data_IF_282943454370
#
_entry.id   IF_282943454370
#
_cell.length_a   1.000
_cell.length_b   1.000
_cell.length_c   1.000
_cell.angle_alpha   90.00
_cell.angle_beta   90.00
_cell.angle_gamma   90.00
#
_symmetry.space_group_name_H-M   'P 1'
#
loop_
_entity.id
_entity.type
_entity.pdbx_description
1 polymer ?
#
# COMPACT_ATOMS: atom_id res chain seq x y z
N UNK A 1 -22.83 4.34 -23.91
CA UNK A 1 -21.56 3.82 -24.67
C UNK A 1 -20.43 3.49 -23.14
N UNK A 2 -20.63 3.14 -22.22
CA UNK A 2 -19.84 2.08 -21.14
C UNK A 2 -20.18 0.61 -21.59
N UNK A 3 -20.99 0.39 -21.44
CA UNK A 3 -22.34 -0.52 -22.11
C UNK A 3 -21.70 -1.38 -23.35
N UNK A 4 -21.22 -0.50 -24.36
CA UNK A 4 -20.82 -1.07 -26.04
C UNK A 4 -19.41 -1.33 -25.81
N UNK A 5 -18.08 -0.32 -24.85
CA UNK A 5 -16.89 -1.06 -24.24
C UNK A 5 -16.79 -1.83 -23.55
N UNK A 6 -17.72 -2.59 -22.75
CA UNK A 6 -17.65 -3.89 -21.91
C UNK A 6 -18.34 -4.64 -22.38
N UNK A 7 -19.24 -4.73 -23.76
CA UNK A 7 -19.42 -5.48 -24.67
C UNK A 7 -18.27 -6.09 -25.49
N UNK A 8 -17.70 -5.29 -26.34
CA UNK A 8 -16.58 -5.06 -26.89
C UNK A 8 -15.48 -5.36 -26.58
N UNK A 9 -15.52 -5.41 -24.74
CA UNK A 9 -14.17 -6.02 -24.14
C UNK A 9 -14.10 -7.71 -23.81
N UNK A 10 -15.29 -7.53 -23.67
CA UNK A 10 -16.12 -9.03 -23.77
C UNK A 10 -16.17 -10.09 -24.76
N UNK A 11 -16.15 -9.49 -26.01
CA UNK A 11 -16.26 -10.20 -27.42
C UNK A 11 -14.93 -10.02 -28.12
N UNK A 12 -14.14 -9.37 -27.16
CA UNK A 12 -12.55 -9.23 -27.98
C UNK A 12 -11.53 -10.55 -28.21
N UNK A 13 -12.17 -11.41 -27.46
CA UNK A 13 -10.86 -12.68 -27.60
C UNK A 13 -11.60 -13.63 -28.73
N UNK A 14 -12.97 -13.18 -29.24
CA UNK A 14 -13.26 -14.33 -30.02
C UNK A 14 -12.85 -13.54 -31.26
N UNK A 15 -12.79 -12.07 -31.43
CA UNK A 15 -12.55 -11.25 -33.03
C UNK A 15 -11.17 -10.51 -32.76
N UNK A 16 -10.45 -11.09 -32.59
CA UNK A 16 -8.62 -10.33 -32.02
C UNK A 16 -8.00 -9.29 -33.37
N UNK A 17 -8.75 -9.85 -34.55
CA UNK A 17 -8.09 -8.78 -35.70
C UNK A 17 -8.94 -7.54 -35.78
N UNK A 18 -9.82 -7.79 -35.47
CA UNK A 18 -11.23 -6.37 -35.56
C UNK A 18 -11.00 -5.77 -33.88
N UNK A 19 -10.38 -6.42 -32.99
CA UNK A 19 -10.08 -5.45 -32.06
C UNK A 19 -9.02 -5.43 -31.42
N UNK A 20 -8.20 -4.97 -32.81
CA UNK A 20 -6.97 -4.13 -32.67
C UNK A 20 -6.75 -2.77 -31.95
N UNK A 21 -7.19 -2.26 -32.92
CA UNK A 21 -7.64 -0.81 -33.04
C UNK A 21 -8.41 -0.05 -31.24
N UNK A 22 -9.24 -0.75 -30.75
CA UNK A 22 -9.99 -0.49 -30.16
C UNK A 22 -8.98 -0.58 -28.35
N UNK A 23 -7.93 -2.03 -28.54
CA UNK A 23 -7.18 -1.40 -27.38
C UNK A 23 -6.24 0.14 -27.22
N UNK A 24 -5.88 0.65 -28.04
CA UNK A 24 -4.79 1.90 -28.60
C UNK A 24 -6.08 2.69 -28.25
N UNK A 25 -6.97 3.09 -29.08
CA UNK A 25 -7.80 3.92 -28.96
C UNK A 25 -8.91 4.17 -27.41
N UNK A 26 -9.14 3.26 -26.70
CA UNK A 26 -8.95 3.03 -25.61
C UNK A 26 -8.00 3.66 -24.44
N UNK A 27 -7.10 2.88 -24.26
CA UNK A 27 -5.72 3.73 -23.84
C UNK A 27 -5.58 5.03 -23.99
N UNK A 28 -5.56 5.40 -25.17
CA UNK A 28 -5.85 7.02 -26.31
C UNK A 28 -6.67 7.83 -24.85
N UNK A 29 -8.00 7.55 -25.11
CA UNK A 29 -9.12 8.08 -24.32
C UNK A 29 -8.72 8.46 -22.82
N UNK A 30 -8.47 7.19 -22.24
CA UNK A 30 -7.85 7.30 -21.09
C UNK A 30 -6.94 8.42 -20.37
N UNK A 31 -5.81 8.05 -21.69
CA UNK A 31 -4.77 9.02 -21.01
C UNK A 31 -5.10 10.51 -21.18
N UNK A 32 -5.83 11.06 -22.31
CA UNK A 32 -6.65 12.54 -22.78
C UNK A 32 -6.82 12.93 -21.72
N UNK A 33 -8.19 12.13 -21.40
CA UNK A 33 -9.58 12.15 -20.85
C UNK A 33 -10.00 12.06 -19.91
N UNK A 34 -8.89 11.26 -18.87
CA UNK A 34 -8.63 10.78 -17.58
C UNK A 34 -9.53 11.58 -16.82
N UNK A 35 -9.21 13.32 -16.71
CA UNK A 35 -10.18 14.00 -15.39
C UNK A 35 -11.10 14.78 -15.86
N UNK A 36 -11.95 14.84 -17.45
CA UNK A 36 -12.88 15.15 -17.99
C UNK A 36 -13.97 13.94 -17.81
N UNK A 37 -13.83 12.99 -17.91
CA UNK A 37 -14.72 11.65 -17.99
C UNK A 37 -15.51 11.70 -16.52
N UNK A 38 -16.60 11.31 -17.01
CA UNK A 38 -17.44 11.07 -15.77
C UNK A 38 -16.87 10.09 -15.05
N UNK A 39 -17.11 9.73 -13.45
CA UNK A 39 -16.67 8.68 -12.56
C UNK A 39 -16.93 7.45 -12.84
N UNK A 40 -18.57 7.50 -13.57
CA UNK A 40 -18.91 6.20 -13.55
C UNK A 40 -18.19 5.69 -14.56
N UNK A 41 -18.34 6.43 -15.95
CA UNK A 41 -17.60 5.85 -17.37
C UNK A 41 -15.77 5.50 -17.52
N UNK A 42 -15.38 6.94 -16.32
CA UNK A 42 -13.78 6.39 -16.15
C UNK A 42 -13.61 4.46 -15.34
N UNK A 43 -14.42 4.61 -14.52
CA UNK A 43 -14.49 2.79 -13.76
C UNK A 43 -14.62 2.30 -14.77
N UNK A 44 -15.78 2.09 -15.50
CA UNK A 44 -16.34 0.95 -16.79
C UNK A 44 -15.30 1.39 -17.53
N UNK A 45 -14.63 2.37 -18.07
CA UNK A 45 -13.25 2.01 -19.51
C UNK A 45 -11.93 1.28 -18.60
N UNK A 46 -11.43 1.44 -17.20
CA UNK A 46 -10.78 1.25 -16.30
C UNK A 46 -11.01 -0.56 -16.43
N UNK A 47 -12.09 -0.96 -15.92
CA UNK A 47 -12.30 -2.41 -15.52
C UNK A 47 -12.49 -3.34 -17.26
N UNK A 48 -12.46 -2.75 -18.48
CA UNK A 48 -12.71 -3.16 -19.92
C UNK A 48 -11.21 -3.20 -19.87
N UNK A 49 -10.39 -1.77 -19.53
CA UNK A 49 -8.92 -2.53 -19.53
C UNK A 49 -8.48 -3.76 -18.89
N UNK A 50 -8.44 -4.05 -17.71
CA UNK A 50 -8.58 -4.64 -16.97
C UNK A 50 -9.03 -6.34 -17.48
N UNK A 51 -10.38 -6.45 -17.99
CA UNK A 51 -11.13 -7.30 -18.93
C UNK A 51 -9.95 -8.01 -20.04
N UNK A 52 -9.65 -7.22 -20.82
CA UNK A 52 -8.48 -7.13 -21.83
C UNK A 52 -7.14 -7.82 -21.32
N UNK A 53 -6.89 -7.27 -20.00
CA UNK A 53 -5.39 -7.71 -19.17
C UNK A 53 -5.20 -9.03 -19.17
N UNK A 54 -7.01 -8.97 -18.39
CA UNK A 54 -6.60 -10.71 -17.63
C UNK A 54 -6.95 -11.46 -18.68
N UNK A 55 -6.84 -11.05 -20.32
CA UNK A 55 -7.35 -12.10 -21.04
C UNK A 55 -6.15 -12.72 -21.86
N UNK A 56 -4.84 -11.76 -21.34
CA UNK A 56 -3.65 -12.00 -21.99
C UNK A 56 -4.03 -11.35 -23.93
N UNK A 57 -4.63 -9.98 -23.86
CA UNK A 57 -4.57 -9.41 -25.20
C UNK A 57 -3.45 -8.00 -25.48
N UNK A 58 -3.42 -7.49 -23.75
CA UNK A 58 -2.98 -6.26 -23.55
C UNK A 58 -1.25 -6.82 -22.41
N UNK A 59 -0.47 -6.32 -22.84
CA UNK A 59 0.83 -6.54 -21.77
C UNK A 59 0.81 -5.80 -20.55
N UNK A 60 1.61 -6.01 -19.53
CA UNK A 60 1.31 -5.34 -18.22
C UNK A 60 2.45 -3.75 -18.63
N UNK A 61 3.29 -4.03 -19.51
CA UNK A 61 4.74 -2.75 -20.13
C UNK A 61 3.41 -1.63 -20.65
N UNK A 62 2.53 -1.61 -21.23
CA UNK A 62 1.74 -1.12 -21.87
C UNK A 62 0.84 -0.32 -20.71
N UNK A 63 -0.21 -1.02 -20.05
CA UNK A 63 -1.16 -1.10 -19.02
C UNK A 63 -0.68 -0.11 -17.98
N UNK A 64 0.18 -0.83 -17.40
CA UNK A 64 0.45 -0.33 -15.64
C UNK A 64 0.75 1.00 -16.15
N UNK A 65 1.75 1.84 -17.08
CA UNK A 65 2.04 3.21 -16.81
C UNK A 65 0.95 4.10 -16.90
N UNK A 66 -0.55 3.74 -17.77
CA UNK A 66 -1.53 4.49 -17.63
C UNK A 66 -2.00 4.18 -16.37
N UNK A 67 -2.74 3.12 -15.66
CA UNK A 67 -3.26 2.51 -14.42
C UNK A 67 -2.26 3.79 -13.24
N UNK A 68 -1.08 3.86 -13.23
CA UNK A 68 -0.31 4.82 -12.22
C UNK A 68 -0.36 6.38 -12.66
N UNK A 69 -0.29 6.64 -14.04
CA UNK A 69 -0.79 8.08 -13.97
C UNK A 69 -2.44 8.29 -13.84
N UNK A 70 -3.49 7.48 -13.98
CA UNK A 70 -4.48 7.39 -13.50
C UNK A 70 -5.09 7.35 -11.51
N UNK A 71 -3.83 7.13 -11.49
CA UNK A 71 -3.96 7.77 -9.42
C UNK A 71 -3.79 8.93 -9.60
N UNK A 72 -3.34 9.76 -9.99
CA UNK A 72 -3.82 11.37 -10.64
C UNK A 72 -4.99 11.85 -9.93
N UNK A 73 -5.99 11.31 -10.91
CA UNK A 73 -8.22 10.69 -10.71
C UNK A 73 -8.30 11.49 -9.27
N UNK A 74 -9.30 12.35 -8.80
CA UNK A 74 -9.46 12.26 -7.40
C UNK A 74 -11.31 11.51 -7.41
N UNK A 75 -10.61 9.71 -7.81
CA UNK A 75 -11.61 9.13 -7.36
C UNK A 75 -11.18 8.15 -6.79
N UNK A 76 -12.17 7.64 -5.33
CA UNK A 76 -11.48 7.14 -4.24
C UNK A 76 -11.45 5.46 -4.81
N UNK A 77 -12.65 5.06 -5.65
CA UNK A 77 -13.03 3.75 -5.59
C UNK A 77 -12.18 3.46 -6.86
N UNK A 78 -12.08 4.22 -8.04
CA UNK A 78 -11.44 3.95 -9.24
C UNK A 78 -9.64 3.70 -8.63
N UNK A 79 -9.13 4.35 -7.89
CA UNK A 79 -8.12 4.28 -7.32
C UNK A 79 -7.80 2.72 -6.49
N UNK A 80 -8.92 2.18 -5.55
CA UNK A 80 -9.20 1.18 -5.11
C UNK A 80 -8.77 -0.03 -6.49
N UNK A 81 -9.50 -0.15 -7.02
CA UNK A 81 -9.83 -1.09 -8.04
C UNK A 81 -8.69 -1.06 -8.59
N UNK A 82 -7.77 0.30 -9.59
CA UNK A 82 -6.41 0.22 -10.17
C UNK A 82 -5.28 -0.62 -9.29
N UNK A 83 -5.64 -0.07 -7.85
CA UNK A 83 -4.51 -0.50 -6.76
C UNK A 83 -5.02 -2.51 -6.78
N UNK A 84 -5.73 -2.28 -6.17
CA UNK A 84 -5.91 -3.90 -6.41
C UNK A 84 -5.52 -5.25 -7.38
N UNK A 85 -5.79 -4.34 -8.77
CA UNK A 85 -5.43 -4.84 -10.28
C UNK A 85 -4.27 -4.83 -10.12
N UNK A 86 -3.19 -3.71 -9.97
CA UNK A 86 -1.79 -3.56 -10.20
C UNK A 86 -1.34 -4.75 -9.13
N UNK A 87 -1.45 -4.76 -7.96
CA UNK A 87 -0.83 -6.30 -7.40
C UNK A 87 -1.24 -7.04 -7.93
N UNK A 88 -2.04 -7.47 -8.09
CA UNK A 88 -2.76 -8.76 -8.34
C UNK A 88 -2.03 -8.87 -9.64
N UNK A 89 -1.86 -8.11 -11.28
CA UNK A 89 -1.04 -8.32 -11.99
C UNK A 89 0.14 -8.41 -11.97
N UNK A 90 0.72 -7.99 -11.16
CA UNK A 90 2.09 -8.39 -11.15
C UNK A 90 2.46 -9.61 -10.30
N UNK A 91 1.46 -9.77 -9.04
CA UNK A 91 1.59 -10.56 -8.49
C UNK A 91 1.84 -12.38 -9.67
N UNK A 92 0.54 -11.73 -10.26
CA UNK A 92 0.44 -13.00 -11.23
C UNK A 92 1.29 -13.34 -12.03
N UNK A 93 2.41 -12.30 -13.20
CA UNK A 93 3.02 -12.11 -13.78
C UNK A 93 4.51 -12.62 -12.69
N UNK A 94 4.49 -12.62 -11.86
CA UNK A 94 5.77 -13.19 -10.96
C UNK A 94 5.73 -14.50 -10.25
N UNK A 95 4.27 -14.94 -10.69
CA UNK A 95 3.99 -16.35 -10.02
C UNK A 95 4.34 -17.65 -10.45
N UNK A 96 4.77 -17.75 -11.92
CA UNK A 96 5.67 -18.87 -12.53
C UNK A 96 7.47 -18.62 -12.21
N UNK A 97 7.68 -17.46 -12.89
CA UNK A 97 9.10 -17.12 -12.53
C UNK A 97 9.17 -15.19 -12.64
N UNK A 98 9.99 -14.99 -12.05
CA UNK A 98 10.58 -13.52 -11.69
C UNK A 98 10.96 -12.84 -13.06
N UNK A 99 9.79 -12.49 -13.56
CA UNK A 99 10.30 -11.05 -14.77
C UNK A 99 11.19 -10.36 -14.61
N UNK A 100 11.89 -9.62 -14.38
CA UNK A 100 13.05 -8.96 -13.93
C UNK A 100 13.06 -7.60 -15.17
N UNK A 101 12.63 -7.75 -16.21
CA UNK A 101 13.08 -6.86 -17.19
C UNK A 101 11.34 -5.57 -17.11
N UNK A 102 9.98 -6.36 -16.98
CA UNK A 102 9.28 -5.88 -16.51
C UNK A 102 9.34 -5.23 -15.22
N UNK A 103 9.77 -5.82 -14.04
CA UNK A 103 10.05 -5.18 -12.79
C UNK A 103 10.70 -4.01 -12.73
N UNK A 104 12.39 -4.10 -13.24
CA UNK A 104 12.63 -2.84 -13.44
C UNK A 104 12.20 -1.90 -14.30
N UNK A 105 11.28 -1.98 -15.66
CA UNK A 105 10.84 -1.00 -15.89
C UNK A 105 9.63 -0.35 -15.34
N UNK A 106 8.90 -1.04 -14.28
CA UNK A 106 7.77 -0.80 -13.85
C UNK A 106 8.20 -0.08 -12.44
N UNK A 107 9.01 -0.67 -11.84
CA UNK A 107 10.25 0.15 -10.50
C UNK A 107 10.50 1.47 -11.20
N UNK A 108 11.19 1.62 -12.09
CA UNK A 108 11.94 3.10 -12.89
C UNK A 108 11.02 4.02 -13.10
N UNK A 109 9.64 3.51 -13.35
CA UNK A 109 8.56 4.12 -13.56
C UNK A 109 7.56 4.69 -12.21
N UNK A 110 7.39 3.71 -11.45
CA UNK A 110 6.81 4.35 -10.10
C UNK A 110 8.07 5.33 -9.25
N UNK A 111 9.31 4.83 -9.63
CA UNK A 111 10.28 5.87 -8.88
C UNK A 111 10.47 7.43 -9.03
N UNK A 112 9.90 7.64 -10.23
CA UNK A 112 9.75 8.49 -10.87
C UNK A 112 8.34 9.21 -10.79
N UNK A 113 7.54 9.08 -10.44
CA UNK A 113 6.28 9.16 -9.78
C UNK A 113 6.18 9.95 -8.43
N UNK A 114 7.16 8.41 -7.78
CA UNK A 114 7.29 8.85 -6.39
C UNK A 114 8.25 10.19 -6.25
N UNK A 115 8.95 10.72 -7.13
CA UNK A 115 9.90 12.06 -7.00
C UNK A 115 8.84 13.24 -7.52
N UNK A 116 7.74 12.74 -8.14
CA UNK A 116 6.89 13.52 -8.28
C UNK A 116 5.77 14.46 -7.60
N UNK A 117 5.71 15.92 -7.43
CA UNK A 117 4.95 16.55 -6.50
C UNK A 117 3.47 15.89 -5.91
N UNK A 118 3.11 15.47 -6.76
CA UNK A 118 1.65 14.88 -6.70
C UNK A 118 1.32 14.20 -5.44
N UNK A 119 0.93 14.41 -4.34
CA UNK A 119 0.47 13.56 -3.16
C UNK A 119 -0.09 12.53 -3.04
N UNK A 120 -1.22 12.77 -4.02
CA UNK A 120 -2.07 11.35 -4.20
C UNK A 120 -0.89 10.47 -4.91
N UNK A 121 -0.94 10.34 -5.90
CA UNK A 121 -0.12 9.51 -6.54
C UNK A 121 1.11 8.96 -5.92
N UNK A 122 2.14 9.95 -5.27
CA UNK A 122 3.02 9.06 -4.80
C UNK A 122 3.05 8.54 -3.18
N UNK A 123 1.71 8.55 -2.74
CA UNK A 123 1.25 8.00 -1.89
C UNK A 123 0.84 6.38 -2.25
N UNK A 124 -0.24 6.50 -3.01
CA UNK A 124 -0.77 5.10 -3.62
C UNK A 124 0.68 3.89 -4.40
N UNK A 125 1.71 5.01 -4.98
CA UNK A 125 2.32 4.14 -5.72
C UNK A 125 3.69 3.53 -4.29
N UNK A 126 3.87 4.67 -3.15
CA UNK A 126 4.50 3.99 -1.93
C UNK A 126 3.32 2.78 -1.36
N UNK A 127 2.71 2.92 -1.55
CA UNK A 127 2.01 2.11 -0.99
C UNK A 127 1.99 0.34 -1.70
N UNK A 128 2.18 0.56 -3.75
CA UNK A 128 2.14 -0.62 -4.23
C UNK A 128 3.64 -1.17 -4.09
N UNK A 129 4.53 -0.16 -3.45
CA UNK A 129 6.12 -0.82 -3.69
C UNK A 129 5.90 -1.25 -2.18
N UNK A 130 5.48 -0.91 -1.08
CA UNK A 130 5.43 -1.43 0.42
C UNK A 130 4.39 -2.76 0.09
N UNK A 131 3.86 -3.01 -0.45
CA UNK A 131 2.98 -4.21 -0.83
C UNK A 131 3.19 -5.17 -1.24
N UNK A 132 4.38 -4.47 -2.82
CA UNK A 132 5.82 -5.60 -3.33
C UNK A 132 6.43 -6.12 -2.79
N UNK A 133 7.10 -5.52 -1.64
CA UNK A 133 8.27 -5.78 -1.15
C UNK A 133 7.71 -6.30 0.11
N UNK A 134 6.58 -6.63 0.74
CA UNK A 134 6.00 -7.38 1.55
C UNK A 134 6.04 -8.79 0.93
N UNK A 135 5.15 -9.31 -0.34
CA UNK A 135 4.79 -10.01 -0.90
C UNK A 135 6.15 -10.65 -1.28
N UNK A 136 7.47 -10.64 -0.82
CA UNK A 136 9.20 -10.61 -1.57
C UNK A 136 9.34 -10.80 -2.91
N UNK A 137 8.35 -10.24 -3.88
CA UNK A 137 8.60 -9.68 -4.80
C UNK A 137 9.72 -8.48 -5.68
N UNK A 138 9.89 -7.73 -4.71
CA UNK A 138 10.94 -6.63 -5.23
C UNK A 138 11.51 -6.86 -3.58
N UNK A 139 12.56 -7.47 -3.53
CA UNK A 139 13.46 -7.06 -2.44
C UNK A 139 14.88 -6.43 -2.80
N UNK A 140 15.00 -5.65 -3.00
CA UNK A 140 15.64 -4.88 -3.97
C UNK A 140 16.53 -3.66 -3.08
N UNK A 141 17.73 -3.34 -2.83
CA UNK A 141 17.80 -2.48 -1.96
C UNK A 141 17.90 -0.92 -2.54
N UNK A 142 17.70 -1.00 -3.66
CA UNK A 142 17.33 0.21 -4.71
C UNK A 142 15.63 0.80 -4.01
N UNK A 143 14.68 -0.34 -4.23
CA UNK A 143 13.43 0.04 -3.89
C UNK A 143 13.11 0.36 -2.52
N UNK A 144 14.12 0.14 -1.03
CA UNK A 144 14.11 0.65 -0.10
C UNK A 144 14.80 1.69 0.09
N UNK A 145 15.54 2.04 -1.01
CA UNK A 145 16.42 3.25 -0.96
C UNK A 145 15.41 4.48 -1.04
N UNK A 146 14.51 4.52 -2.56
CA UNK A 146 13.83 5.19 -3.00
C UNK A 146 12.69 5.45 -1.63
N UNK A 147 11.86 4.15 -0.73
CA UNK A 147 11.39 4.43 0.25
C UNK A 147 11.96 5.46 1.57
N UNK A 148 13.09 5.06 1.46
CA UNK A 148 14.04 6.06 2.27
C UNK A 148 14.14 7.87 2.24
N UNK A 149 14.38 7.57 0.78
CA UNK A 149 14.67 9.06 -0.08
C UNK A 149 12.96 9.89 0.23
N UNK A 150 12.07 9.20 0.25
CA UNK A 150 10.20 9.53 0.21
C UNK A 150 10.01 10.02 1.73
N UNK A 151 10.63 9.50 2.76
CA UNK A 151 10.59 9.93 4.41
C UNK A 151 11.25 11.23 4.40
N UNK A 152 11.83 11.95 3.52
CA UNK A 152 12.49 13.76 3.31
C UNK A 152 11.09 13.98 2.68
N UNK A 153 10.21 13.50 1.83
CA UNK A 153 9.32 14.43 1.18
C UNK A 153 8.37 15.27 1.72
N UNK A 154 7.58 16.21 1.27
CA UNK A 154 7.34 17.66 1.63
C UNK A 154 6.25 17.46 2.43
N UNK A 155 5.27 16.54 2.42
CA UNK A 155 4.32 16.13 2.51
C UNK A 155 4.48 14.93 3.75
N UNK A 156 3.36 15.42 4.89
CA UNK A 156 3.65 14.65 6.34
C UNK A 156 2.54 13.32 5.57
N UNK A 157 1.81 12.81 4.54
CA UNK A 157 1.23 11.50 4.39
C UNK A 157 2.20 10.57 3.70
N UNK A 158 2.77 11.09 2.74
CA UNK A 158 4.04 10.46 2.56
C UNK A 158 5.15 10.19 3.35
N UNK A 159 5.29 10.92 4.32
CA UNK A 159 6.17 10.61 5.77
C UNK A 159 5.96 9.81 6.08
N UNK A 160 4.44 9.62 6.74
CA UNK A 160 4.33 8.95 7.46
C UNK A 160 3.99 7.48 6.84
N UNK A 161 3.31 7.15 5.67
CA UNK A 161 3.47 5.76 5.30
C UNK A 161 5.09 5.04 4.50
N UNK A 162 5.93 6.32 4.35
CA UNK A 162 7.63 5.62 4.52
C UNK A 162 8.26 5.04 5.73
N UNK A 163 7.30 5.69 7.10
CA UNK A 163 7.56 5.63 8.21
C UNK A 163 7.40 4.04 8.67
N UNK A 164 6.07 4.05 8.45
CA UNK A 164 5.63 3.06 8.72
C UNK A 164 6.04 1.54 7.67
N UNK A 165 5.99 1.82 6.32
CA UNK A 165 6.85 1.33 6.13
C UNK A 165 8.24 -0.10 6.35
N UNK A 166 9.22 1.03 7.35
CA UNK A 166 10.51 0.80 7.58
C UNK A 166 10.15 0.53 9.62
N UNK A 167 8.81 0.18 9.85
CA UNK A 167 8.22 -0.26 11.12
C UNK A 167 7.74 -1.62 11.11
N UNK A 168 7.19 -1.62 10.07
CA UNK A 168 6.76 -3.10 9.21
C UNK A 168 5.06 -3.06 9.25
N UNK A 169 4.83 -1.63 9.85
CA UNK A 169 3.04 -1.74 9.68
C UNK A 169 2.68 -1.45 8.35
N UNK A 170 1.53 -2.56 7.66
CA UNK A 170 0.85 -2.52 6.42
C UNK A 170 -0.21 -1.63 6.35
N UNK A 171 0.68 -0.55 5.80
CA UNK A 171 -0.74 1.08 5.64
C UNK A 171 -1.60 0.80 4.83
N UNK A 172 -1.64 -0.74 4.10
CA UNK A 172 -2.50 -0.94 2.88
C UNK A 172 -4.04 -1.12 3.61
N UNK A 173 -3.75 -1.09 5.19
CA UNK A 173 -5.31 -1.20 5.22
C UNK A 173 -5.73 0.54 5.79
N UNK A 174 -4.92 0.91 6.33
CA UNK A 174 -5.53 2.28 6.75
C UNK A 174 -6.13 3.12 5.44
N UNK A 175 -6.17 3.02 4.53
CA UNK A 175 -7.01 4.20 3.50
C UNK A 175 -8.13 3.20 3.18
N UNK A 176 -8.44 1.84 3.37
CA UNK A 176 -9.69 1.19 2.95
C UNK A 176 -10.61 1.46 4.15
N UNK A 177 -10.18 1.53 6.06
CA UNK A 177 -10.62 1.74 6.76
C UNK A 177 -11.96 3.04 7.19
N UNK A 178 -11.29 3.87 5.84
CA UNK A 178 -12.22 5.35 5.90
C UNK A 178 -13.78 4.81 5.06
N UNK A 179 -14.11 4.13 4.29
CA UNK A 179 -15.82 3.34 4.20
C UNK A 179 -15.79 2.02 3.52
N UNK A 180 -16.45 1.66 3.94
CA UNK A 180 -17.33 0.13 4.12
C UNK A 180 -16.11 -0.96 5.02
N UNK A 181 -17.17 -1.02 5.95
CA UNK A 181 -17.79 -2.54 6.24
C UNK A 181 -16.89 -3.33 5.38
N UNK A 182 -15.39 -3.63 6.25
CA UNK A 182 -14.01 -4.93 6.03
C UNK A 182 -15.08 -5.81 6.37
N UNK A 183 -15.86 -6.71 5.81
CA UNK A 183 -16.39 -7.95 6.48
C UNK A 183 -15.79 -9.19 6.93
N UNK A 184 -14.34 -8.92 7.19
CA UNK A 184 -13.78 -10.09 8.49
C UNK A 184 -14.83 -9.16 9.58
N UNK A 185 -15.69 -10.56 10.38
CA UNK A 185 -16.34 -10.19 11.54
C UNK A 185 -15.84 -9.77 12.56
N UNK A 186 -15.50 -8.69 12.91
CA UNK A 186 -15.71 -7.63 13.70
C UNK A 186 -16.61 -8.27 14.39
N UNK A 187 -15.97 -8.96 15.67
CA UNK A 187 -17.42 -9.13 16.77
C UNK A 187 -18.52 -8.27 16.88
N UNK A 188 -19.32 -8.32 15.85
CA UNK A 188 -20.52 -6.99 16.43
C UNK A 188 -20.96 -6.63 17.82
N UNK A 189 -20.74 -5.55 18.26
CA UNK A 189 -21.46 -4.91 19.08
C UNK A 189 -22.93 -5.99 19.60
N UNK A 190 -23.30 -6.47 18.91
CA UNK A 190 -24.57 -6.99 18.69
C UNK A 190 -24.61 -8.53 19.06
N UNK A 191 -23.24 -9.08 18.41
CA UNK A 191 -23.05 -10.32 18.92
C UNK A 191 -22.42 -10.37 20.25
N UNK A 192 -21.57 -9.43 20.98
CA UNK A 192 -21.26 -9.74 22.12
C UNK A 192 -22.61 -9.33 22.88
N UNK A 193 -23.20 -8.31 22.72
CA UNK A 193 -24.53 -8.47 23.29
C UNK A 193 -25.52 -9.72 23.20
N UNK A 194 -25.76 -10.05 21.98
CA UNK A 194 -26.16 -11.84 22.13
C UNK A 194 -25.54 -12.53 23.20
N UNK A 195 -24.23 -12.98 23.13
CA UNK A 195 -23.40 -13.97 23.73
C UNK A 195 -23.58 -13.83 25.68
N UNK A 196 -23.89 -12.57 26.07
CA UNK A 196 -24.43 -11.95 27.51
C UNK A 196 -25.90 -11.94 27.61
N UNK A 197 -26.72 -11.28 26.86
CA UNK A 197 -28.09 -11.40 27.44
C UNK A 197 -29.04 -11.89 26.71
N UNK A 198 -29.23 -12.95 25.26
CA UNK A 198 -30.30 -13.61 24.93
C UNK A 198 -29.93 -15.41 25.14
N UNK A 199 -30.76 -16.23 25.50
CA UNK A 199 -30.60 -17.54 25.11
C UNK A 199 -30.62 -17.80 27.03
N UNK A 200 -30.72 -19.69 26.96
CA UNK A 200 -30.53 -19.96 28.02
C UNK A 200 -29.02 -20.37 28.35
N UNK A 201 -29.00 -20.57 29.92
CA UNK A 201 -27.75 -20.80 30.46
C UNK A 201 -26.81 -21.27 29.56
N UNK A 202 -27.22 -23.01 29.23
CA UNK A 202 -26.10 -23.37 28.27
C UNK A 202 -25.88 -22.60 26.78
N UNK A 203 -26.91 -22.26 25.95
CA UNK A 203 -26.53 -21.57 24.83
C UNK A 203 -25.95 -20.17 25.37
N UNK A 204 -25.87 -19.41 26.36
CA UNK A 204 -25.05 -18.29 26.63
C UNK A 204 -23.37 -18.72 26.63
N UNK A 205 -23.80 -20.36 26.94
CA UNK A 205 -21.93 -20.44 27.31
C UNK A 205 -21.27 -20.57 25.90
N UNK A 206 -22.02 -21.24 25.44
CA UNK A 206 -21.70 -21.82 23.80
C UNK A 206 -21.46 -20.90 22.91
N UNK A 207 -22.30 -19.59 23.13
CA UNK A 207 -21.73 -18.72 22.49
C UNK A 207 -20.79 -17.66 22.76
N UNK A 208 -19.96 -17.75 23.80
CA UNK A 208 -19.48 -16.96 24.76
C UNK A 208 -17.95 -17.63 24.62
N UNK A 209 -18.08 -19.09 24.04
CA UNK A 209 -17.21 -20.03 24.30
C UNK A 209 -16.16 -19.45 22.53
N UNK A 210 -17.50 -19.74 21.16
CA UNK A 210 -17.30 -19.27 20.07
C UNK A 210 -16.64 -17.66 20.18
N UNK A 211 -17.24 -16.57 20.86
CA UNK A 211 -16.80 -15.55 20.58
C UNK A 211 -15.22 -15.32 21.78
N UNK A 212 -14.81 -15.87 22.24
CA UNK A 212 -13.65 -16.27 23.14
C UNK A 212 -12.68 -17.04 21.99
N UNK A 213 -13.17 -18.03 21.29
CA UNK A 213 -12.63 -18.84 19.94
C UNK A 213 -12.08 -17.51 18.60
N UNK A 214 -12.84 -16.69 18.56
CA UNK A 214 -12.91 -15.76 17.69
C UNK A 214 -11.73 -14.06 17.74
N UNK A 215 -11.67 -14.13 19.05
CA UNK A 215 -10.81 -13.49 19.98
C UNK A 215 -9.57 -13.87 20.10
N UNK A 216 -9.17 -15.10 19.74
CA UNK A 216 -7.90 -15.96 20.29
C UNK A 216 -7.68 -15.93 18.45
N UNK A 217 -8.30 -16.60 17.81
CA UNK A 217 -7.92 -16.50 16.04
C UNK A 217 -7.42 -15.23 15.87
N UNK A 218 -8.28 -13.72 16.41
CA UNK A 218 -7.94 -12.75 15.87
C UNK A 218 -6.38 -12.17 16.23
N UNK A 219 -6.51 -12.57 17.13
CA UNK A 219 -4.99 -12.50 18.08
C UNK A 219 -4.20 -13.24 17.87
N UNK A 220 -4.14 -14.22 17.34
CA UNK A 220 -2.98 -14.88 16.63
C UNK A 220 -2.52 -14.65 15.14
N UNK A 221 -3.46 -14.37 14.60
CA UNK A 221 -3.67 -13.21 13.51
C UNK A 221 -3.03 -12.28 13.70
N UNK A 222 -2.98 -11.13 14.43
CA UNK A 222 -2.61 -10.55 14.65
C UNK A 222 -0.80 -10.21 15.16
N UNK A 223 -0.84 -11.62 16.04
CA UNK A 223 0.62 -11.86 16.45
C UNK A 223 1.59 -11.75 14.80
N UNK A 224 1.01 -12.87 14.53
CA UNK A 224 1.56 -13.76 12.94
C UNK A 224 1.81 -12.80 12.08
N UNK A 225 0.85 -11.72 11.49
CA UNK A 225 1.37 -10.37 11.29
C UNK A 225 2.11 -9.75 11.53
N UNK A 226 2.23 -9.20 12.95
CA UNK A 226 2.82 -8.71 13.58
C UNK A 226 5.03 -8.86 13.28
N UNK A 227 4.70 -10.27 13.65
CA UNK A 227 5.84 -11.27 13.64
C UNK A 227 6.82 -10.66 12.17
N UNK A 228 5.68 -11.22 11.18
CA UNK A 228 6.29 -11.18 10.10
C UNK A 228 6.46 -9.84 9.69
N UNK A 229 6.00 -9.30 9.81
CA UNK A 229 6.26 -7.38 9.70
C UNK A 229 7.43 -7.07 10.04
N UNK A 230 7.93 -7.54 11.27
CA UNK A 230 9.39 -7.31 12.27
C UNK A 230 10.34 -7.63 11.75
N UNK A 231 10.50 -8.82 10.60
CA UNK A 231 11.37 -9.06 9.91
C UNK A 231 11.13 -8.86 8.53
N UNK A 232 9.99 -8.10 8.66
CA UNK A 232 10.44 -7.17 6.88
C UNK A 232 10.81 -5.61 7.56
N UNK A 233 10.85 -5.54 8.34
CA UNK A 233 11.01 -4.00 8.60
C UNK A 233 13.11 -4.25 9.14
N UNK A 234 12.84 -5.02 10.11
CA UNK A 234 14.64 -5.57 9.69
C UNK A 234 15.42 -5.59 8.19
N UNK A 235 14.98 -6.31 7.37
CA UNK A 235 15.66 -6.46 6.55
C UNK A 235 15.42 -5.37 5.62
N UNK A 236 14.69 -4.53 5.89
CA UNK A 236 14.68 -3.26 5.44
C UNK A 236 15.62 -2.85 5.32
N UNK A 237 16.10 -2.07 6.39
CA UNK A 237 16.67 -1.55 7.41
C UNK A 237 18.19 -1.70 6.94
N UNK A 238 18.00 -3.09 7.13
CA UNK A 238 19.59 -3.74 5.78
C UNK A 238 19.95 -3.85 4.98
N UNK A 239 19.03 -2.96 4.40
CA UNK A 239 19.38 -2.80 2.84
C UNK A 239 19.37 -0.95 2.34
N UNK A 240 19.46 -0.12 3.15
CA UNK A 240 19.84 1.01 3.73
C UNK A 240 21.17 1.23 3.37
N UNK A 241 21.53 1.86 1.72
CA UNK A 241 22.88 2.63 1.21
C UNK A 241 24.05 2.94 2.09
N UNK A 242 22.79 4.30 2.73
CA UNK A 242 23.82 5.11 3.90
C UNK A 242 23.00 5.37 5.02
N UNK A 243 23.29 4.01 5.49
CA UNK A 243 22.35 4.08 7.33
C UNK A 243 22.64 5.59 8.08
N UNK A 244 23.69 6.15 8.62
CA UNK A 244 24.40 7.04 9.17
C UNK A 244 23.74 8.10 8.68
N UNK A 245 23.73 8.41 7.85
CA UNK A 245 23.32 9.55 6.82
C UNK A 245 22.03 9.51 6.63
N UNK A 246 21.27 8.50 6.57
CA UNK A 246 20.21 8.39 7.16
C UNK A 246 19.29 8.55 8.38
N UNK A 247 20.06 8.45 9.04
CA UNK A 247 19.96 8.81 10.90
C UNK A 247 19.76 9.81 11.21
N UNK A 248 20.77 10.78 9.97
CA UNK A 248 21.45 12.21 10.65
C UNK A 248 20.23 13.03 10.41
N UNK A 249 20.10 12.70 9.12
CA UNK A 249 19.45 13.70 8.39
C UNK A 249 17.67 13.21 9.20
N UNK A 250 17.41 12.24 9.09
CA UNK A 250 16.11 12.24 9.84
C UNK A 250 15.61 12.38 11.28
N UNK A 251 16.74 12.68 12.05
CA UNK A 251 17.06 13.77 13.29
C UNK A 251 16.91 14.91 13.00
N UNK A 252 17.56 15.82 11.70
CA UNK A 252 17.53 16.99 11.85
C UNK A 252 15.97 17.55 11.53
N UNK A 253 15.42 16.64 10.49
CA UNK A 253 14.42 16.73 10.01
C UNK A 253 13.63 16.96 11.65
N UNK A 254 13.59 15.65 12.35
CA UNK A 254 12.30 15.71 13.54
C UNK A 254 12.41 16.91 14.71
N UNK A 255 14.09 17.40 14.95
CA UNK A 255 14.39 19.01 15.26
C UNK A 255 13.43 20.14 14.88
N UNK A 256 13.51 19.76 13.64
CA UNK A 256 12.66 21.27 12.49
C UNK A 256 11.25 21.17 12.39
N UNK A 257 10.40 19.94 12.59
CA UNK A 257 9.29 19.72 12.28
C UNK A 257 8.55 19.63 13.66
N UNK A 258 7.25 20.58 13.29
CA UNK A 258 6.34 20.99 14.11
C UNK A 258 4.69 19.87 14.06
N UNK A 259 5.53 18.75 13.62
CA UNK A 259 4.29 17.43 13.19
C UNK A 259 3.63 16.88 14.13
N UNK A 260 2.75 16.39 14.12
CA UNK A 260 1.39 15.79 15.51
C UNK A 260 2.85 14.89 16.53
N UNK A 261 2.57 14.90 17.09
CA UNK A 261 3.11 14.00 18.19
C UNK A 261 3.39 12.24 17.73
N UNK A 262 1.99 11.47 17.11
CA UNK A 262 2.22 9.86 16.80
C UNK A 262 3.38 10.09 15.48
N UNK A 263 3.59 11.77 14.57
CA UNK A 263 4.34 11.65 13.53
C UNK A 263 5.89 11.67 14.30
N UNK A 264 6.36 12.21 15.19
CA UNK A 264 7.22 12.14 16.18
C UNK A 264 8.19 11.31 16.42
N UNK A 265 6.57 10.35 17.14
CA UNK A 265 7.06 9.26 18.20
C UNK A 265 7.25 8.27 16.57
N UNK A 266 6.86 7.74 15.54
CA UNK A 266 7.16 7.05 14.52
C UNK A 266 8.54 7.41 13.98
N UNK A 267 8.62 8.84 13.78
CA UNK A 267 10.55 8.70 13.53
C UNK A 267 11.63 8.70 14.38
N UNK A 268 11.12 9.09 16.02
CA UNK A 268 11.98 8.45 16.96
C UNK A 268 12.02 6.84 16.70
N UNK A 269 11.10 6.32 16.27
CA UNK A 269 10.95 4.80 16.76
C UNK A 269 11.51 3.91 15.57
N UNK A 270 11.88 4.98 14.34
CA UNK A 270 12.70 4.56 12.83
C UNK A 270 14.17 4.47 13.13
N UNK A 271 14.43 5.69 14.16
CA UNK A 271 15.72 6.14 14.12
C UNK A 271 16.52 4.88 15.31
N UNK A 272 15.69 4.99 15.99
CA UNK A 272 15.88 4.07 17.13
C UNK A 272 16.45 2.41 16.77
N UNK A 273 15.82 2.35 15.57
CA UNK A 273 15.80 0.99 14.84
C UNK A 273 17.00 0.73 14.13
N UNK A 274 16.70 1.95 13.24
CA UNK A 274 18.70 1.73 12.43
C UNK A 274 19.56 1.86 13.62
N UNK A 275 20.09 3.23 14.51
CA UNK A 275 20.89 2.68 15.25
C UNK A 275 21.23 1.40 15.87
N UNK A 276 19.64 0.63 16.58
CA UNK A 276 20.48 -0.76 16.76
C UNK A 276 20.76 -1.35 16.21
N UNK A 277 20.14 -1.90 14.31
CA UNK A 277 20.56 -2.30 13.41
C UNK A 277 22.24 -2.88 12.60
N UNK A 278 22.53 -1.31 12.81
CA UNK A 278 23.43 -0.71 12.18
C UNK A 278 24.67 -0.35 12.90
N UNK A 279 24.08 -0.44 14.46
CA UNK A 279 25.48 0.23 15.32
C UNK A 279 26.14 1.50 15.27
N UNK A 280 24.90 2.80 14.66
CA UNK A 280 25.05 3.83 14.76
C UNK A 280 25.32 4.41 15.74
N UNK A 281 25.93 5.68 15.56
CA UNK A 281 26.59 6.85 16.36
C UNK A 281 25.98 8.32 16.39
N UNK A 282 24.80 8.54 16.87
CA UNK A 282 23.77 9.62 17.02
C UNK A 282 24.49 10.10 18.12
N UNK A 283 24.84 10.95 18.76
CA UNK A 283 24.97 11.53 19.92
C UNK A 283 23.80 12.62 20.59
N UNK A 284 23.39 13.26 19.89
CA UNK A 284 22.02 14.26 19.71
C UNK A 284 20.91 13.48 20.42
N UNK A 285 20.39 12.46 19.39
CA UNK A 285 19.56 11.67 19.57
C UNK A 285 19.20 11.30 20.87
N UNK A 286 20.30 10.85 21.96
CA UNK A 286 19.90 10.13 23.22
C UNK A 286 19.76 11.55 24.20
N UNK A 287 20.03 12.82 24.36
CA UNK A 287 19.85 14.06 24.67
C UNK A 287 18.71 14.42 24.10
N UNK A 288 18.01 14.45 22.97
CA UNK A 288 17.11 14.64 22.88
C UNK A 288 15.20 13.60 23.36
N UNK A 289 15.98 12.31 23.76
CA UNK A 289 14.98 11.15 24.17
C UNK A 289 14.89 11.54 25.08
N UNK A 290 15.66 11.60 26.56
CA UNK A 290 15.84 12.02 27.67
C UNK A 290 14.63 13.01 28.25
N UNK A 291 14.49 14.33 26.96
CA UNK A 291 13.37 15.34 27.42
C UNK A 291 12.40 14.65 27.27
N UNK A 292 11.75 13.25 26.57
CA UNK A 292 10.81 12.98 26.94
C UNK A 292 10.60 11.38 27.84
N UNK A 293 11.63 10.94 28.59
CA UNK A 293 11.78 10.11 29.31
C UNK A 293 10.67 10.02 30.85
N UNK A 294 10.54 11.41 31.21
CA UNK A 294 10.25 12.15 32.15
C UNK A 294 8.62 11.80 32.42
N UNK A 295 8.20 10.93 33.46
CA UNK A 295 6.56 10.43 34.06
C UNK A 295 5.42 11.73 33.80
N UNK A 296 6.17 12.92 33.27
CA UNK A 296 5.07 13.71 33.42
C UNK A 296 4.08 14.67 32.12
N UNK A 297 5.04 13.70 31.04
CA UNK A 297 4.35 13.97 29.80
C UNK A 297 3.84 12.79 29.14
#
# INVERSE_FOLDING_TARGET
>A
FADLVMFIAQVSHCYPEECKAFRGELMDLLEKHATTLDAMLRRSLVQALILVRNRGLLTAQQLLPLLFKLFRCQDKLLRKQIFNHIVADLQRSNAKHRDDKLNRKIQNFLYSIVGEDNELSAKKSLCVLTQMYHRRIWSDANTVNVVANAVFHKSPRITVAALKFFMGHDDVDSDVESDEETNMELVSREDVYKAFHKGTKSTKKKKQAKLKRAQLAMKKLQKHHMDKGKSYSFTAIQLLHDPQGFGERLFSKLNKTNERWETKLLMMSVISRVIGVHQLLILSYYSFLQKYLQPHQ
#
